data_IF_231874778800
#
_entry.id   IF_231874778800
#
_cell.length_a   1.000
_cell.length_b   1.000
_cell.length_c   1.000
_cell.angle_alpha   90.00
_cell.angle_beta   90.00
_cell.angle_gamma   90.00
#
_symmetry.space_group_name_H-M   'P 1'
#
loop_
_entity.id
_entity.type
_entity.pdbx_description
1 polymer ?
#
# COMPACT_ATOMS: atom_id res chain seq x y z
N UNK A 1 -2.33 3.38 2.57
CA UNK A 1 -1.27 2.32 2.96
C UNK A 1 -1.20 1.48 1.69
N UNK A 2 -0.18 1.44 0.35
CA UNK A 2 -0.09 0.90 -0.64
C UNK A 2 0.93 -0.13 -0.63
N UNK A 3 0.30 -1.59 -0.65
CA UNK A 3 1.10 -2.42 -0.33
C UNK A 3 1.31 -2.75 -1.88
N UNK A 4 2.70 -3.43 -1.98
CA UNK A 4 2.98 -3.87 -3.54
C UNK A 4 3.81 -5.14 -3.16
N UNK A 5 4.59 -6.15 -3.83
CA UNK A 5 4.88 -7.38 -4.29
C UNK A 5 6.20 -6.93 -3.48
N UNK A 6 7.26 -6.38 -3.95
CA UNK A 6 8.14 -6.01 -3.43
C UNK A 6 8.95 -4.50 -3.12
N UNK A 7 9.69 -4.33 -2.83
CA UNK A 7 9.98 -2.60 -2.56
C UNK A 7 10.20 -1.82 -3.26
N UNK A 8 10.72 -2.52 -4.80
CA UNK A 8 11.20 -1.63 -5.87
C UNK A 8 10.23 -1.55 -6.56
N UNK A 9 9.20 -2.47 -6.26
CA UNK A 9 7.62 -1.95 -7.58
C UNK A 9 6.76 -1.55 -6.85
N UNK A 10 7.20 -0.81 -5.18
CA UNK A 10 6.64 0.28 -4.31
C UNK A 10 7.08 1.35 -5.20
N UNK A 11 8.48 1.50 -4.83
CA UNK A 11 9.32 2.39 -5.64
C UNK A 11 8.21 2.66 -7.02
N UNK A 12 9.01 1.77 -7.94
CA UNK A 12 8.14 2.19 -9.16
C UNK A 12 7.18 2.92 -9.36
N UNK A 13 5.96 1.96 -8.71
CA UNK A 13 4.50 2.52 -8.49
C UNK A 13 4.12 4.11 -8.09
N UNK A 14 5.01 4.36 -7.34
CA UNK A 14 4.93 5.71 -6.64
C UNK A 14 5.95 6.84 -7.77
N UNK A 15 6.74 6.54 -8.25
CA UNK A 15 7.66 7.34 -9.13
C UNK A 15 6.47 7.34 -10.27
N UNK A 16 6.63 6.26 -11.45
CA UNK A 16 5.50 5.93 -12.66
C UNK A 16 4.22 6.30 -12.76
N UNK A 17 3.66 5.95 -11.56
CA UNK A 17 2.07 6.23 -11.60
C UNK A 17 1.80 7.45 -11.02
N UNK A 18 2.12 7.72 -9.53
CA UNK A 18 1.52 8.42 -8.39
C UNK A 18 2.26 9.80 -8.50
N UNK A 19 3.29 9.76 -8.96
CA UNK A 19 4.66 10.75 -9.57
C UNK A 19 3.38 11.94 -10.44
N UNK A 20 3.92 11.34 -11.57
CA UNK A 20 2.51 11.60 -12.97
C UNK A 20 0.92 12.13 -12.72
N UNK A 21 0.30 11.72 -12.20
CA UNK A 21 -1.04 11.53 -11.43
C UNK A 21 -0.58 12.75 -10.56
N UNK A 22 0.17 13.34 -10.02
CA UNK A 22 -0.37 14.49 -9.02
C UNK A 22 0.18 15.47 -9.69
N UNK A 23 1.55 14.89 -10.56
CA UNK A 23 2.01 16.53 -11.64
C UNK A 23 1.08 16.87 -12.41
N UNK A 24 0.08 16.00 -13.24
CA UNK A 24 -0.50 16.38 -14.47
C UNK A 24 -2.37 16.63 -13.78
N UNK A 25 -2.13 16.00 -12.68
CA UNK A 25 -3.64 16.82 -12.06
C UNK A 25 -3.87 18.18 -11.38
N UNK A 26 -4.19 19.50 -11.77
CA UNK A 26 -3.85 20.71 -11.27
C UNK A 26 -4.64 20.21 -9.56
N UNK A 27 -5.44 19.81 -9.26
CA UNK A 27 -6.30 19.84 -7.91
C UNK A 27 -4.82 19.83 -6.91
N UNK A 28 -4.65 17.95 -7.78
CA UNK A 28 -3.65 17.30 -6.18
C UNK A 28 -2.12 18.03 -6.25
N UNK A 29 -1.70 18.64 -7.47
CA UNK A 29 -0.88 19.16 -7.42
C UNK A 29 -0.92 20.82 -6.12
N UNK A 30 -1.52 21.10 -5.88
CA UNK A 30 -2.22 22.42 -4.73
C UNK A 30 -1.66 21.74 -3.64
N UNK A 31 -2.06 20.20 -3.78
CA UNK A 31 -2.58 19.53 -2.25
C UNK A 31 -1.35 18.46 -1.74
N UNK A 32 -0.18 17.97 -2.55
CA UNK A 32 0.92 17.29 -2.38
C UNK A 32 2.14 18.70 -2.74
N UNK A 33 2.91 18.59 -1.41
CA UNK A 33 4.52 19.71 -1.79
C UNK A 33 5.22 18.86 -3.03
N UNK A 34 5.87 19.74 -3.61
CA UNK A 34 6.65 18.86 -4.28
C UNK A 34 8.23 18.42 -3.26
N UNK A 35 8.34 17.46 -3.68
CA UNK A 35 9.77 16.63 -3.03
C UNK A 35 10.82 17.93 -3.20
N UNK A 36 11.15 18.45 -3.91
CA UNK A 36 12.07 19.35 -3.87
C UNK A 36 12.07 20.72 -2.81
N UNK A 37 11.29 20.91 -2.02
CA UNK A 37 10.58 22.15 -1.32
C UNK A 37 11.31 21.62 -0.21
N UNK A 38 11.85 22.56 0.47
CA UNK A 38 12.34 22.66 2.17
C UNK A 38 11.12 21.70 2.89
N UNK A 39 11.07 20.58 3.90
CA UNK A 39 10.63 20.29 4.09
C UNK A 39 8.87 19.89 4.02
N UNK A 40 9.25 19.38 2.38
CA UNK A 40 7.87 18.69 1.93
C UNK A 40 7.53 17.33 2.90
N UNK A 41 8.21 16.87 3.75
CA UNK A 41 7.46 15.42 4.22
C UNK A 41 7.99 14.69 2.90
N UNK A 42 7.75 14.78 1.63
CA UNK A 42 7.69 13.96 0.70
C UNK A 42 9.13 13.14 0.25
N UNK A 43 9.20 11.23 0.39
CA UNK A 43 9.89 10.56 -0.44
C UNK A 43 9.85 9.66 -1.21
N UNK A 44 10.82 8.94 -1.87
CA UNK A 44 10.09 7.76 -2.77
C UNK A 44 8.92 6.55 -1.87
N UNK A 45 8.95 6.39 -1.63
CA UNK A 45 8.21 5.48 -0.09
C UNK A 45 7.12 6.32 0.41
N UNK A 46 7.12 7.73 0.43
CA UNK A 46 6.10 8.25 1.25
C UNK A 46 5.60 9.69 0.62
N UNK A 47 4.58 10.04 0.99
CA UNK A 47 3.43 11.46 0.23
C UNK A 47 3.10 11.46 1.14
N UNK A 48 2.92 12.86 1.40
CA UNK A 48 2.36 14.28 2.86
C UNK A 48 1.21 14.84 1.51
N UNK A 49 0.15 14.75 2.25
CA UNK A 49 -0.67 16.09 1.67
C UNK A 49 -1.50 16.41 3.38
N UNK A 50 -2.40 17.64 2.79
CA UNK A 50 -3.13 18.37 3.94
C UNK A 50 -4.17 17.05 4.40
N UNK A 51 -4.45 17.21 5.37
CA UNK A 51 -5.20 15.52 6.43
C UNK A 51 -4.58 14.27 6.13
N UNK A 52 -3.78 14.07 5.17
CA UNK A 52 -2.57 12.61 5.53
C UNK A 52 -1.29 12.54 5.03
N UNK A 53 -1.48 11.17 4.65
CA UNK A 53 -0.42 10.68 4.03
C UNK A 53 -0.40 9.28 3.12
N UNK A 54 -0.07 9.29 2.02
CA UNK A 54 0.04 7.72 1.69
C UNK A 54 1.74 7.19 1.34
N UNK A 55 1.90 5.70 1.89
CA UNK A 55 2.79 5.34 2.08
C UNK A 55 3.10 4.04 1.17
N UNK A 56 4.41 3.74 0.80
CA UNK A 56 4.64 2.67 -0.57
C UNK A 56 5.46 1.61 0.34
N UNK A 57 5.17 0.35 0.27
CA UNK A 57 6.01 -0.82 1.12
C UNK A 57 5.65 -2.04 0.65
N UNK A 58 6.63 -2.87 0.10
CA UNK A 58 7.09 -3.99 -0.49
C UNK A 58 6.93 -4.80 0.86
N UNK A 59 6.53 -6.66 0.29
CA UNK A 59 6.09 -7.48 2.01
C UNK A 59 6.99 -8.08 2.20
N UNK A 60 8.52 -8.07 1.49
CA UNK A 60 9.01 -8.57 2.50
C UNK A 60 9.81 -7.96 3.76
N UNK A 61 9.39 -7.03 4.25
CA UNK A 61 10.07 -6.54 5.60
C UNK A 61 9.08 -5.98 6.44
N UNK A 62 9.18 -6.95 7.61
CA UNK A 62 7.72 -6.89 8.32
C UNK A 62 7.64 -5.64 9.12
N UNK A 63 8.84 -5.03 9.47
CA UNK A 63 9.03 -3.74 9.96
C UNK A 63 8.48 -2.24 9.58
N UNK A 64 8.19 -2.48 8.11
CA UNK A 64 7.34 -1.39 7.54
C UNK A 64 6.25 -1.46 7.21
N UNK A 65 5.64 -2.75 7.18
CA UNK A 65 4.35 -3.31 7.50
C UNK A 65 3.43 -3.47 8.70
N UNK A 66 4.39 -3.24 10.13
CA UNK A 66 4.14 -2.65 11.49
C UNK A 66 3.67 -1.35 11.66
N UNK A 67 4.59 -0.58 11.31
CA UNK A 67 4.63 0.72 11.83
C UNK A 67 3.63 1.10 12.19
N UNK A 68 2.64 1.32 11.38
CA UNK A 68 1.34 2.76 11.50
C UNK A 68 0.10 2.32 11.37
N UNK A 69 -1.16 2.64 12.35
CA UNK A 69 -2.66 2.38 11.58
C UNK A 69 -2.72 3.45 10.91
N UNK A 70 -3.51 3.01 10.20
CA UNK A 70 -3.69 2.91 8.70
C UNK A 70 -5.43 2.90 8.05
N UNK A 71 -6.34 3.86 7.79
CA UNK A 71 -7.47 3.66 7.67
C UNK A 71 -8.08 3.54 6.02
N UNK A 72 -6.73 3.15 5.29
CA UNK A 72 -7.13 3.26 3.74
C UNK A 72 -6.05 1.86 3.25
N UNK A 73 -6.26 1.29 3.33
CA UNK A 73 -5.66 -0.05 2.59
C UNK A 73 -5.49 -0.41 1.65
N UNK A 74 -4.54 -0.82 0.59
CA UNK A 74 -4.48 -0.63 -1.04
C UNK A 74 -3.21 -1.80 -1.04
N UNK A 75 -3.77 -3.00 -1.62
CA UNK A 75 -3.00 -4.23 -1.78
C UNK A 75 -3.49 -4.45 -2.81
N UNK A 76 -1.82 -4.38 -3.88
CA UNK A 76 -1.87 -4.48 -5.38
C UNK A 76 -1.03 -6.16 -5.77
N UNK A 77 -1.19 -6.86 -6.43
CA UNK A 77 -0.62 -7.98 -7.26
C UNK A 77 -0.41 -9.24 -6.17
N UNK A 78 -1.85 -9.29 -5.15
CA UNK A 78 -1.61 -10.07 -3.62
C UNK A 78 -1.03 -11.33 -3.89
N UNK A 79 -1.45 -12.31 -5.19
CA UNK A 79 -0.47 -13.39 -5.50
C UNK A 79 0.69 -13.42 -5.56
N UNK A 80 1.35 -12.30 -5.54
CA UNK A 80 3.04 -12.68 -5.94
C UNK A 80 3.66 -12.02 -4.68
N UNK A 81 2.58 -12.15 -3.43
CA UNK A 81 3.47 -11.78 -1.97
C UNK A 81 4.50 -12.88 -1.94
N UNK A 82 5.16 -12.07 -1.04
CA UNK A 82 6.20 -13.07 -0.26
C UNK A 82 5.29 -13.84 1.19
N UNK A 83 5.47 -15.32 0.72
CA UNK A 83 4.58 -15.94 1.81
C UNK A 83 4.81 -16.12 3.17
N UNK A 84 6.23 -15.18 3.55
CA UNK A 84 6.03 -14.40 4.91
C UNK A 84 6.40 -13.60 4.39
N UNK A 85 6.06 -11.97 5.40
CA UNK A 85 6.94 -11.20 5.93
C UNK A 85 7.81 -11.33 7.02
N UNK A 86 9.03 -11.96 6.71
CA UNK A 86 10.40 -12.37 7.59
C UNK A 86 9.96 -13.54 8.20
N UNK A 87 9.61 -13.19 9.97
CA UNK A 87 9.20 -14.30 10.77
C UNK A 87 7.41 -13.89 11.04
N UNK A 88 7.18 -12.78 10.46
CA UNK A 88 5.92 -12.54 11.30
C UNK A 88 4.21 -13.18 10.52
N UNK A 89 4.30 -13.89 9.45
CA UNK A 89 3.68 -14.74 9.10
C UNK A 89 3.30 -13.90 7.72
N UNK A 90 1.88 -14.05 7.28
CA UNK A 90 1.50 -13.76 6.04
C UNK A 90 1.55 -12.05 5.82
N UNK A 91 2.00 -11.70 5.02
CA UNK A 91 1.85 -10.16 4.52
C UNK A 91 1.03 -9.14 4.66
N UNK A 92 -0.14 -9.85 4.10
CA UNK A 92 -1.45 -9.22 3.73
C UNK A 92 -2.32 -9.30 5.24
N UNK A 93 -2.21 -10.32 5.97
CA UNK A 93 -2.78 -10.23 6.95
C UNK A 93 -1.74 -9.49 8.35
N UNK A 94 -0.85 -9.33 8.03
CA UNK A 94 -0.14 -8.23 8.63
C UNK A 94 -0.36 -7.03 8.24
N UNK A 95 -0.58 -6.60 6.92
CA UNK A 95 -1.24 -4.87 6.36
C UNK A 95 -2.79 -4.94 6.92
N UNK A 96 -3.53 -6.33 6.53
CA UNK A 96 -5.01 -5.57 7.39
C UNK A 96 -5.04 -5.15 9.08
N UNK A 97 -4.43 -5.94 9.72
CA UNK A 97 -4.26 -5.78 11.15
C UNK A 97 -3.92 -3.95 11.51
N UNK A 98 -3.44 -3.55 10.41
CA UNK A 98 -2.92 -1.85 10.65
C UNK A 98 -4.49 -0.88 10.53
N UNK A 99 -5.56 -1.60 10.34
CA UNK A 99 -6.88 -1.17 9.67
C UNK A 99 -7.34 -1.44 11.15
N UNK A 100 -7.14 -1.65 12.14
CA UNK A 100 -8.25 -2.12 13.48
C UNK A 100 -8.11 -1.27 14.34
N UNK A 101 -7.55 0.04 14.18
CA UNK A 101 -7.84 1.55 14.50
C UNK A 101 -8.68 1.83 14.15
N UNK A 102 -8.93 1.36 12.89
CA UNK A 102 -10.17 2.31 12.38
C UNK A 102 -11.33 1.70 12.04
N UNK A 103 -11.86 0.63 12.78
CA UNK A 103 -13.38 -0.63 12.97
C UNK A 103 -13.83 0.83 12.01
N UNK A 104 -15.14 -0.30 11.16
CA UNK A 104 -15.93 0.48 11.11
C UNK A 104 -16.23 1.85 10.08
N UNK A 105 -14.53 2.13 9.70
CA UNK A 105 -14.96 3.11 8.50
C UNK A 105 -13.85 2.97 7.94
N UNK A 106 -13.13 2.21 7.89
CA UNK A 106 -11.55 1.51 7.11
C UNK A 106 -11.99 1.42 5.86
N UNK A 107 -11.37 1.43 4.82
CA UNK A 107 -11.84 0.25 3.15
C UNK A 107 -10.22 -0.33 2.88
N UNK A 108 -10.40 -1.09 2.83
CA UNK A 108 -9.24 -2.66 1.90
C UNK A 108 -9.88 -2.70 0.93
N UNK A 109 -9.04 -2.41 -0.20
CA UNK A 109 -8.69 -2.71 -1.50
C UNK A 109 -7.99 -3.77 -1.86
N UNK A 110 -7.99 -4.83 -2.49
CA UNK A 110 -7.01 -5.75 -2.57
C UNK A 110 -7.36 -6.52 -3.77
N UNK A 111 -6.23 -6.51 -4.85
CA UNK A 111 -6.11 -6.86 -6.10
C UNK A 111 -5.28 -7.71 -6.48
N UNK A 112 -4.98 -8.74 -7.36
CA UNK A 112 -4.71 -9.66 -7.86
C UNK A 112 -4.91 -10.38 -9.27
N UNK A 113 -4.20 -10.91 -9.61
CA UNK A 113 -4.23 -12.06 -10.80
C UNK A 113 -4.36 -13.23 -10.14
N UNK A 114 -5.29 -13.95 -10.44
CA UNK A 114 -5.43 -15.31 -9.88
C UNK A 114 -4.47 -16.33 -10.68
N UNK A 115 -3.46 -16.85 -9.79
CA UNK A 115 -2.35 -17.65 -10.10
C UNK A 115 -2.33 -19.06 -10.06
N UNK A 116 -2.78 -19.88 -8.89
CA UNK A 116 -3.14 -21.08 -8.68
C UNK A 116 -4.24 -21.49 -7.98
N UNK A 117 -5.12 -22.23 -8.94
CA UNK A 117 -6.96 -22.26 -8.26
C UNK A 117 -6.59 -23.13 -6.52
N UNK A 118 -7.05 -22.55 -5.67
CA UNK A 118 -6.76 -23.05 -4.32
C UNK A 118 -6.41 -22.80 -3.44
N UNK A 119 -5.02 -21.87 -3.96
CA UNK A 119 -3.79 -21.44 -3.57
C UNK A 119 -3.44 -20.58 -4.24
N UNK A 120 -4.40 -19.50 -4.23
CA UNK A 120 -4.33 -18.19 -4.73
C UNK A 120 -5.10 -16.94 -3.86
N UNK A 121 -3.90 -16.31 -3.15
CA UNK A 121 -4.60 -15.04 -1.93
C UNK A 121 -5.57 -14.40 -2.84
N UNK A 122 -5.92 -13.91 -3.94
CA UNK A 122 -7.25 -12.94 -3.84
C UNK A 122 -8.04 -13.78 -4.22
N UNK A 123 -7.95 -15.11 -4.56
CA UNK A 123 -9.05 -16.27 -4.67
C UNK A 123 -9.92 -16.28 -3.42
N UNK A 124 -8.93 -16.67 -2.29
CA UNK A 124 -9.53 -16.32 -0.94
C UNK A 124 -10.01 -15.39 -0.71
N UNK A 125 -9.28 -14.19 -0.71
CA UNK A 125 -10.13 -12.76 -0.32
C UNK A 125 -11.43 -12.26 -1.15
N UNK A 126 -11.47 -12.91 -2.69
CA UNK A 126 -12.36 -12.77 -3.13
C UNK A 126 -14.01 -13.63 -2.69
N UNK A 127 -13.48 -14.78 -2.11
CA UNK A 127 -14.44 -15.82 -1.66
C UNK A 127 -15.25 -15.10 -0.37
N UNK A 128 -14.25 -14.65 0.42
CA UNK A 128 -14.33 -14.09 1.72
C UNK A 128 -15.27 -12.89 1.31
N UNK A 129 -15.16 -11.81 0.49
CA UNK A 129 -15.75 -10.51 0.34
C UNK A 129 -17.24 -10.73 0.27
N UNK A 130 -18.07 -11.96 0.15
CA UNK A 130 -19.41 -12.30 0.02
C UNK A 130 -20.24 -11.93 1.13
#
# INVERSE_FOLDING_TARGET
LMVQPTDDNAIAYSKERIGPMIRDTPSLRKLVKDPNQKNSGNTLSHKTFFGGFIAFVGTFRENKLASRPIRLLLCDEVDRYAKSSGNEGSPLELAKKRTTTFVGIDKRIITGTPTVKGNSEIEMEYDAST
#
